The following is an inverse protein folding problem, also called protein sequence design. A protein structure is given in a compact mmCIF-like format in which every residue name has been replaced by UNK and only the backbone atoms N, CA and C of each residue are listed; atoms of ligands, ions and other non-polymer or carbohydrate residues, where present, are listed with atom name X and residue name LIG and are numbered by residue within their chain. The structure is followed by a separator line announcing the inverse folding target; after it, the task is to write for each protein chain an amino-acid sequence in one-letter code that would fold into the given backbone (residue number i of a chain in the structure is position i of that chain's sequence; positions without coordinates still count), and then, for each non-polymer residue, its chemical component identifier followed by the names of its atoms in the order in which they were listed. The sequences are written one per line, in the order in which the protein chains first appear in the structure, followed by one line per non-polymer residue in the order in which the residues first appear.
data_IF_195283376275
#
_entry.id   IF_195283376275
#
_cell.length_a   1.000
_cell.length_b   1.000
_cell.length_c   1.000
_cell.angle_alpha   90.00
_cell.angle_beta   90.00
_cell.angle_gamma   90.00
#
_symmetry.space_group_name_H-M   'P 1'
#
loop_
_entity.id
_entity.type
_entity.pdbx_description
1 polymer ?
#
# COMPACT_ATOMS: atom_id res chain seq x y z
N UNK A 1 -4.13 18.28 -0.36
CA UNK A 1 -4.37 19.26 0.89
C UNK A 1 -2.77 19.80 1.14
N UNK A 2 -2.14 18.63 2.71
CA UNK A 2 -0.93 19.57 3.04
C UNK A 2 0.45 19.05 2.23
N UNK A 3 0.05 17.97 1.49
CA UNK A 3 1.33 17.29 0.40
C UNK A 3 1.41 18.04 -0.40
N UNK A 4 0.27 18.43 -1.25
CA UNK A 4 -0.30 19.12 -2.31
C UNK A 4 0.66 20.48 -2.13
N UNK A 5 0.68 21.14 -1.02
CA UNK A 5 1.20 22.37 -0.51
C UNK A 5 2.60 22.33 -0.32
N UNK A 6 3.07 21.19 0.07
CA UNK A 6 4.64 20.81 0.15
C UNK A 6 5.25 20.51 -1.30
N UNK A 7 4.91 20.15 -1.72
CA UNK A 7 4.86 19.47 -3.29
C UNK A 7 5.03 21.05 -4.08
N UNK A 8 3.70 22.24 -4.11
CA UNK A 8 4.15 23.55 -4.78
C UNK A 8 5.19 24.08 -3.95
N UNK A 9 5.32 24.33 -3.26
CA UNK A 9 6.81 24.93 -2.24
C UNK A 9 7.51 24.66 -3.32
N UNK A 10 8.49 23.45 -3.12
CA UNK A 10 9.50 22.65 -3.95
C UNK A 10 9.46 23.48 -5.53
N UNK A 11 8.26 22.93 -6.08
CA UNK A 11 8.24 23.45 -7.23
C UNK A 11 8.36 24.69 -7.57
N UNK A 12 8.51 25.92 -6.75
CA UNK A 12 8.40 27.58 -7.05
C UNK A 12 9.77 27.75 -6.49
N UNK A 13 10.90 26.90 -6.21
CA UNK A 13 12.12 27.16 -5.66
C UNK A 13 12.98 27.31 -7.27
N UNK A 14 13.22 28.90 -6.97
CA UNK A 14 14.21 29.67 -8.11
C UNK A 14 15.82 28.72 -8.33
N UNK A 15 15.54 28.54 -9.74
CA UNK A 15 16.32 27.95 -10.22
C UNK A 15 17.51 29.20 -10.56
N UNK A 16 18.17 29.50 -10.36
CA UNK A 16 19.26 30.31 -10.61
C UNK A 16 19.61 29.67 -11.91
N UNK A 17 19.79 29.90 -12.71
CA UNK A 17 20.27 29.79 -14.91
C UNK A 17 21.57 30.21 -14.71
N UNK A 18 21.66 31.40 -14.27
CA UNK A 18 22.55 32.28 -14.56
C UNK A 18 23.75 32.62 -13.90
N UNK A 19 25.09 32.07 -13.94
CA UNK A 19 26.58 32.28 -13.32
C UNK A 19 26.80 33.62 -12.80
N UNK A 20 26.78 34.33 -12.01
CA UNK A 20 26.94 35.49 -11.32
C UNK A 20 27.22 34.93 -9.98
N UNK A 21 28.90 35.28 -9.67
CA UNK A 21 29.41 34.65 -8.35
C UNK A 21 28.47 34.70 -7.21
N UNK A 22 27.72 33.76 -6.50
CA UNK A 22 26.78 33.92 -5.98
C UNK A 22 28.11 34.34 -4.10
N UNK A 23 27.78 35.55 -3.50
CA UNK A 23 28.52 35.37 -2.06
C UNK A 23 28.46 34.57 -1.47
N UNK A 24 29.31 33.97 -0.31
CA UNK A 24 29.32 32.77 0.50
C UNK A 24 28.15 32.52 1.51
N UNK A 25 27.40 33.50 1.45
CA UNK A 25 25.83 32.67 2.13
C UNK A 25 25.10 32.44 1.59
N UNK A 26 25.17 32.43 -0.11
CA UNK A 26 23.85 32.01 -0.80
C UNK A 26 24.17 30.36 -0.91
N UNK A 27 25.69 30.34 -1.34
CA UNK A 27 26.44 29.00 -1.07
C UNK A 27 26.13 28.04 -0.29
N UNK A 28 25.98 28.89 1.12
CA UNK A 28 25.93 28.14 2.54
C UNK A 28 24.31 27.94 2.55
N UNK A 29 23.28 28.59 2.15
CA UNK A 29 21.80 28.31 1.98
C UNK A 29 21.50 26.92 0.77
N UNK A 30 22.37 27.38 -0.14
CA UNK A 30 21.73 26.20 -1.28
C UNK A 30 22.34 24.83 -0.79
N UNK A 31 23.25 25.17 -0.36
CA UNK A 31 23.64 23.28 0.07
C UNK A 31 23.00 23.14 1.65
N UNK A 32 22.18 23.96 2.50
CA UNK A 32 21.61 23.73 3.24
C UNK A 32 20.15 23.08 2.43
N UNK A 33 19.61 23.84 1.96
CA UNK A 33 18.89 23.33 1.12
C UNK A 33 18.37 21.96 0.24
N UNK A 34 19.74 21.83 -0.46
CA UNK A 34 20.50 20.59 -1.13
C UNK A 34 20.03 19.26 0.25
N UNK A 35 20.84 19.83 1.40
CA UNK A 35 21.15 18.66 2.63
C UNK A 35 19.60 18.06 2.78
N UNK A 36 18.59 18.97 3.06
CA UNK A 36 17.17 18.43 3.47
C UNK A 36 16.55 18.06 2.57
N UNK A 37 16.57 18.45 1.49
CA UNK A 37 16.11 17.30 -0.02
C UNK A 37 16.37 16.09 0.03
N UNK A 38 17.87 15.98 0.11
CA UNK A 38 18.47 14.91 0.17
C UNK A 38 17.97 13.03 1.43
N UNK A 39 18.05 14.19 2.61
CA UNK A 39 17.54 13.44 3.65
C UNK A 39 15.88 13.23 3.55
N UNK A 40 15.22 14.02 3.15
CA UNK A 40 13.43 13.84 3.04
C UNK A 40 13.57 12.81 2.06
N UNK A 41 14.46 12.83 1.02
CA UNK A 41 14.49 11.46 -0.14
C UNK A 41 14.68 10.24 0.43
N UNK A 42 15.61 10.26 1.24
CA UNK A 42 16.53 8.66 2.06
C UNK A 42 15.13 8.49 2.79
N UNK A 43 14.24 9.53 3.74
CA UNK A 43 13.56 9.24 4.45
C UNK A 43 12.38 8.52 4.04
N UNK A 44 11.84 9.09 2.34
CA UNK A 44 11.37 8.55 1.30
C UNK A 44 10.99 7.54 1.09
N UNK A 45 12.50 7.21 0.79
CA UNK A 45 12.89 5.73 0.58
C UNK A 45 12.48 4.56 1.30
N UNK A 46 13.43 4.84 2.45
CA UNK A 46 13.29 4.07 3.56
C UNK A 46 11.63 3.71 4.15
N UNK A 47 10.90 4.67 3.77
CA UNK A 47 8.94 4.45 4.18
C UNK A 47 8.57 3.73 3.42
N UNK A 48 9.25 3.98 1.82
CA UNK A 48 8.35 3.21 0.85
C UNK A 48 8.97 1.35 0.74
N UNK A 49 10.07 1.37 1.10
CA UNK A 49 10.83 -0.04 1.15
C UNK A 49 10.05 -0.98 2.10
N UNK A 50 9.61 0.05 3.85
CA UNK A 50 8.61 -0.59 4.37
C UNK A 50 7.06 -0.86 4.28
N UNK A 51 6.84 -0.04 3.07
CA UNK A 51 5.20 -0.10 2.80
C UNK A 51 4.89 -0.82 1.67
N UNK A 52 6.08 -1.07 0.90
CA UNK A 52 6.11 -2.06 -0.32
C UNK A 52 5.36 -4.05 0.45
N UNK A 53 5.89 -4.01 1.63
CA UNK A 53 5.76 -4.92 2.57
C UNK A 53 3.93 -4.94 3.28
N UNK A 54 3.24 -4.09 2.78
CA UNK A 54 2.05 -3.76 3.59
C UNK A 54 1.05 -3.89 2.27
N UNK A 55 1.37 -5.76 2.24
CA UNK A 55 0.01 -6.36 1.38
C UNK A 55 -1.31 -5.33 1.93
N UNK A 56 -1.78 -4.76 0.64
CA UNK A 56 -3.01 -4.35 0.51
C UNK A 56 -4.01 -4.06 2.22
N UNK A 57 -4.49 -2.78 2.08
CA UNK A 57 -5.41 -2.56 3.25
C UNK A 57 -6.59 -3.24 3.36
N UNK A 58 -6.57 -4.44 2.90
CA UNK A 58 -7.55 -5.06 3.25
C UNK A 58 -7.13 -6.45 4.05
N UNK A 59 -6.05 -6.48 4.78
CA UNK A 59 -5.90 -7.96 5.53
C UNK A 59 -5.45 -9.27 5.40
N UNK A 60 -5.38 -9.05 3.46
CA UNK A 60 -5.51 -10.12 2.86
C UNK A 60 -6.82 -11.13 2.45
N UNK A 61 -7.57 -10.25 2.50
CA UNK A 61 -8.86 -10.53 2.05
C UNK A 61 -9.62 -9.95 0.91
N UNK A 62 -9.34 -10.65 -0.54
CA UNK A 62 -9.98 -10.78 -1.96
C UNK A 62 -11.31 -10.71 -2.09
N UNK A 63 -11.75 -9.32 -2.09
CA UNK A 63 -13.24 -8.89 -2.94
C UNK A 63 -13.72 -9.92 -3.90
N UNK A 64 -14.90 -10.63 -4.03
CA UNK A 64 -15.29 -11.71 -4.48
C UNK A 64 -15.41 -11.11 -6.03
N UNK A 65 -15.62 -9.74 -6.41
CA UNK A 65 -15.60 -9.37 -7.56
C UNK A 65 -14.36 -8.74 -8.49
N UNK A 66 -13.37 -8.96 -7.82
CA UNK A 66 -12.28 -8.72 -8.14
C UNK A 66 -11.56 -10.37 -8.76
N UNK A 67 -11.60 -11.68 -7.92
CA UNK A 67 -11.37 -12.69 -7.91
C UNK A 67 -11.81 -13.64 -7.19
N UNK A 68 -12.26 -14.98 -7.67
CA UNK A 68 -12.81 -15.87 -6.87
C UNK A 68 -11.68 -17.37 -6.36
N UNK A 69 -12.23 -17.71 -6.02
CA UNK A 69 -10.79 -18.80 -5.20
C UNK A 69 -10.79 -19.55 -6.25
N UNK A 70 -9.69 -20.83 -6.36
CA UNK A 70 -9.60 -22.21 -7.48
C UNK A 70 -10.52 -22.94 -7.01
N UNK A 71 -11.15 -23.76 -7.63
CA UNK A 71 -12.34 -24.59 -7.62
C UNK A 71 -11.64 -25.82 -7.27
N UNK A 72 -13.03 -25.97 -6.22
CA UNK A 72 -12.81 -27.41 -4.62
C UNK A 72 -11.19 -26.81 -3.71
N UNK A 73 -11.25 -25.22 -3.27
CA UNK A 73 -10.50 -24.68 -2.84
C UNK A 73 -11.05 -24.32 -1.51
N UNK A 74 -10.19 -24.93 -0.11
CA UNK A 74 -10.87 -23.85 1.52
C UNK A 74 -10.94 -23.16 1.42
N UNK A 75 -11.26 -21.80 1.72
CA UNK A 75 -11.28 -20.35 1.96
C UNK A 75 -11.98 -19.99 2.65
N UNK A 76 -11.39 -19.11 4.12
CA UNK A 76 -12.25 -18.30 4.85
C UNK A 76 -12.84 -17.39 3.78
N UNK A 77 -14.17 -17.08 4.16
CA UNK A 77 -15.08 -16.38 3.27
C UNK A 77 -15.79 -15.30 4.49
N UNK A 78 -16.35 -14.37 3.43
CA UNK A 78 -17.05 -13.09 4.51
C UNK A 78 -18.13 -12.44 4.42
N UNK A 79 -19.47 -12.13 4.46
CA UNK A 79 -20.68 -11.15 4.16
C UNK A 79 -20.48 -10.39 5.25
N UNK A 80 -19.19 -9.65 5.46
CA UNK A 80 -18.73 -8.26 6.39
C UNK A 80 -18.97 -8.44 8.15
N UNK A 81 -20.21 -9.49 8.24
CA UNK A 81 -20.60 -9.69 9.64
C UNK A 81 -20.17 -10.87 10.42
N UNK A 82 -20.21 -11.52 9.72
CA UNK A 82 -19.00 -13.19 9.68
C UNK A 82 -18.14 -13.83 9.39
N UNK A 83 -17.23 -14.56 9.62
CA UNK A 83 -16.28 -15.49 8.96
C UNK A 83 -17.32 -16.68 9.25
N UNK A 84 -16.76 -17.59 7.91
CA UNK A 84 -17.14 -18.68 7.49
C UNK A 84 -16.18 -19.91 6.94
N UNK A 85 -15.67 -20.65 7.20
CA UNK A 85 -14.69 -21.96 6.45
C UNK A 85 -15.64 -22.72 5.73
N UNK A 86 -15.04 -22.59 4.09
CA UNK A 86 -16.16 -23.20 3.49
C UNK A 86 -15.14 -23.96 2.15
N UNK A 87 -15.27 -24.99 1.43
CA UNK A 87 -14.71 -25.04 -0.15
C UNK A 87 -15.68 -24.81 -0.92
N UNK A 88 -14.82 -23.60 -1.83
CA UNK A 88 -15.09 -23.22 -2.68
C UNK A 88 -15.52 -24.37 -4.50
N UNK A 89 -16.82 -24.26 -4.87
CA UNK A 89 -17.31 -25.20 -5.70
C UNK A 89 -17.79 -24.21 -6.87
N UNK A 90 -17.03 -24.20 -8.15
CA UNK A 90 -17.96 -22.67 -8.88
C UNK A 90 -18.47 -23.88 -10.12
N UNK A 91 -19.00 -24.82 -9.84
CA UNK A 91 -20.37 -25.31 -10.58
C UNK A 91 -21.72 -25.52 -9.44
N UNK A 92 -21.70 -25.42 -8.14
CA UNK A 92 -22.47 -25.12 -7.69
C UNK A 92 -23.55 -23.56 -7.86
N UNK A 93 -24.50 -24.01 -7.77
CA UNK A 93 -25.45 -22.02 -8.07
C UNK A 93 -25.03 -21.77 -5.93
N UNK A 94 -24.74 -22.32 -5.27
CA UNK A 94 -24.18 -21.79 -4.05
C UNK A 94 -22.97 -21.79 -4.40
N UNK A 95 -22.02 -21.70 -5.21
CA UNK A 95 -20.77 -21.63 -4.67
C UNK A 95 -19.62 -21.70 -3.31
N UNK A 96 -20.23 -21.15 -2.43
CA UNK A 96 -20.06 -20.86 -0.98
C UNK A 96 -20.70 -21.62 0.03
N UNK A 97 -21.31 -22.79 -0.97
CA UNK A 97 -22.07 -23.51 0.07
C UNK A 97 -23.11 -22.87 1.02
N UNK A 98 -23.34 -22.92 1.98
CA UNK A 98 -24.86 -22.61 2.70
C UNK A 98 -24.59 -21.01 3.02
N UNK A 99 -23.36 -20.73 2.49
CA UNK A 99 -23.10 -19.09 3.27
C UNK A 99 -23.67 -18.61 1.90
N UNK A 100 -24.59 -17.39 2.27
CA UNK A 100 -25.21 -16.40 0.83
C UNK A 100 -24.34 -15.09 1.40
N UNK A 101 -24.57 -14.30 0.42
CA UNK A 101 -24.12 -12.57 0.42
C UNK A 101 -22.55 -12.51 0.88
N UNK A 102 -21.87 -13.66 0.32
CA UNK A 102 -20.33 -13.33 0.50
C UNK A 102 -19.35 -12.40 -0.20
N UNK A 103 -18.98 -11.48 0.41
CA UNK A 103 -18.32 -10.22 -0.11
C UNK A 103 -16.64 -10.02 -0.89
N UNK A 104 -16.33 -11.42 0.15
CA UNK A 104 -14.69 -11.33 0.56
C UNK A 104 -14.30 -12.65 1.00
N UNK A 105 -13.21 -13.18 0.30
CA UNK A 105 -12.51 -14.72 0.59
C UNK A 105 -10.81 -14.23 0.96
N UNK A 106 -10.41 -15.27 1.68
CA UNK A 106 -9.02 -15.42 1.56
C UNK A 106 -8.48 -16.31 2.06
N UNK A 107 -7.23 -17.29 1.49
CA UNK A 107 -6.76 -18.32 1.97
C UNK A 107 -6.50 -18.92 3.20
N UNK A 108 -6.42 -20.33 3.40
CA UNK A 108 -6.26 -20.73 4.91
C UNK A 108 -4.96 -19.60 5.73
N UNK A 109 -4.82 -19.46 6.49
CA UNK A 109 -3.85 -19.17 7.04
C UNK A 109 -2.47 -20.51 7.49
N UNK A 110 -1.50 -20.00 7.36
CA UNK A 110 -0.35 -21.05 7.93
C UNK A 110 -0.52 -21.64 9.15
N UNK A 111 -0.63 -23.43 8.98
CA UNK A 111 -0.90 -24.07 10.06
C UNK A 111 -0.07 -23.64 11.42
N UNK A 112 -0.81 -23.58 12.42
CA UNK A 112 -0.22 -23.31 13.65
C UNK A 112 0.92 -24.10 13.99
N UNK A 113 2.15 -23.74 14.47
CA UNK A 113 3.32 -24.44 15.09
C UNK A 113 4.01 -23.82 16.51
N UNK A 114 3.45 -25.23 17.27
CA UNK A 114 4.18 -25.05 18.32
C UNK A 114 6.01 -24.74 18.10
N UNK A 115 6.23 -23.89 19.40
CA UNK A 115 8.01 -23.92 19.61
C UNK A 115 8.47 -24.15 20.29
#
# INVERSE_FOLDING_TARGET
EEIEERVNMVKNIPVNEDDDFLDGEECYEAGRIQGRYEELVWCRNIIRSHMDEVLDNNDGWIPVGERLPEDGKEVLCTDGKYIYLVEYDADLDAAFGEADGIIAWQPLPKPYKEE
#
